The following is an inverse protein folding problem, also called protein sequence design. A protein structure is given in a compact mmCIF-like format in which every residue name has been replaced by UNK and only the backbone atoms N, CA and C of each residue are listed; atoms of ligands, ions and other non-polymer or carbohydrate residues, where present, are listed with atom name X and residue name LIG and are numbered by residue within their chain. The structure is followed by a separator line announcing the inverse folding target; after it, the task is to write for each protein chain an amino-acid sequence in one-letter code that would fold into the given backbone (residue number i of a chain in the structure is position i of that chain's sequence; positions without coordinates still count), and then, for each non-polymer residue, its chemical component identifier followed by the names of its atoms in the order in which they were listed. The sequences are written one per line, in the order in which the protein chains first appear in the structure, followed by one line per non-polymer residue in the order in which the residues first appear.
data_IF_597681433341
#
_entry.id   IF_597681433341
#
_cell.length_a   1.000
_cell.length_b   1.000
_cell.length_c   1.000
_cell.angle_alpha   90.00
_cell.angle_beta   90.00
_cell.angle_gamma   90.00
#
_symmetry.space_group_name_H-M   'P 1'
#
loop_
_entity.id
_entity.type
_entity.pdbx_description
1 polymer ?
#
# COMPACT_ATOMS: atom_id res chain seq x y z
N UNK A 1 -11.67 -21.80 -10.62
CA UNK A 1 -11.49 -20.75 -9.96
C UNK A 1 -12.98 -19.77 -10.34
N UNK A 2 -13.98 -18.98 -9.64
CA UNK A 2 -14.96 -18.74 -9.84
C UNK A 2 -14.99 -17.33 -11.24
N UNK A 3 -16.04 -17.72 -12.05
CA UNK A 3 -15.98 -16.73 -13.40
C UNK A 3 -16.86 -15.51 -13.01
N UNK A 4 -16.19 -14.65 -13.43
CA UNK A 4 -16.17 -13.00 -12.72
C UNK A 4 -15.92 -12.67 -14.03
N UNK A 5 -17.66 -11.64 -14.26
CA UNK A 5 -17.53 -10.80 -15.42
C UNK A 5 -17.64 -9.28 -15.03
N UNK A 6 -16.58 -8.76 -15.71
CA UNK A 6 -16.62 -7.23 -15.61
C UNK A 6 -16.75 -6.50 -16.40
N UNK A 7 -17.62 -5.48 -16.21
CA UNK A 7 -17.38 -3.84 -17.53
C UNK A 7 -16.18 -3.45 -17.46
N UNK A 8 -15.61 -3.10 -17.82
CA UNK A 8 -13.91 -2.27 -17.91
C UNK A 8 -14.02 -1.05 -18.99
N UNK A 9 -14.45 0.22 -18.56
CA UNK A 9 -13.96 1.51 -19.55
C UNK A 9 -12.87 0.78 -20.82
N UNK A 10 -13.57 1.42 -22.27
CA UNK A 10 -12.94 1.17 -23.61
C UNK A 10 -11.29 1.44 -23.82
N UNK A 11 -11.08 2.95 -22.70
CA UNK A 11 -9.84 3.37 -22.47
C UNK A 11 -8.90 2.00 -21.96
N UNK A 12 -9.65 1.32 -20.53
CA UNK A 12 -8.65 -0.03 -20.17
C UNK A 12 -8.40 -1.53 -20.72
N UNK A 13 -9.05 -1.61 -21.73
CA UNK A 13 -9.23 -2.43 -22.83
C UNK A 13 -7.88 -2.41 -23.99
N UNK A 14 -8.01 -0.87 -24.48
CA UNK A 14 -6.62 -0.56 -25.61
C UNK A 14 -5.33 -0.53 -24.06
N UNK A 15 -5.29 -0.08 -23.27
CA UNK A 15 -3.95 -0.62 -22.24
C UNK A 15 -3.68 -1.42 -22.28
N UNK A 16 -4.79 -2.62 -21.46
CA UNK A 16 -4.54 -3.95 -21.52
C UNK A 16 -4.00 -4.94 -22.88
N UNK A 17 -4.43 -4.56 -23.72
CA UNK A 17 -3.68 -5.16 -25.07
C UNK A 17 -2.62 -4.62 -25.54
N UNK A 18 -2.23 -3.31 -25.38
CA UNK A 18 -0.86 -2.91 -25.85
C UNK A 18 0.15 -3.47 -24.65
N UNK A 19 -0.60 -3.72 -23.63
CA UNK A 19 0.23 -4.58 -22.39
C UNK A 19 0.84 -6.04 -22.59
N UNK A 20 0.18 -6.55 -23.08
CA UNK A 20 0.28 -8.19 -23.11
C UNK A 20 0.71 -7.86 -24.73
N UNK A 21 0.43 -7.12 -26.24
CA UNK A 21 1.43 -6.83 -26.85
C UNK A 21 2.87 -7.23 -26.99
N UNK A 22 3.11 -6.07 -26.12
CA UNK A 22 4.97 -5.68 -25.76
C UNK A 22 5.01 -6.64 -24.68
N UNK A 23 4.49 -7.98 -24.46
CA UNK A 23 4.99 -8.60 -23.64
C UNK A 23 5.05 -8.18 -22.13
N UNK A 24 4.84 -7.22 -21.11
CA UNK A 24 4.54 -7.11 -20.00
C UNK A 24 3.61 -7.82 -19.23
N UNK A 25 2.93 -8.52 -19.78
CA UNK A 25 1.78 -9.48 -19.30
C UNK A 25 1.53 -10.27 -19.99
N UNK A 26 0.80 -11.49 -19.66
CA UNK A 26 0.59 -13.02 -20.59
C UNK A 26 -0.70 -13.01 -20.89
N UNK A 27 -1.63 -11.95 -20.05
CA UNK A 27 -3.03 -12.46 -20.25
C UNK A 27 -3.70 -11.02 -19.38
N UNK A 28 -4.82 -11.24 -19.74
CA UNK A 28 -6.36 -9.54 -18.96
C UNK A 28 -6.18 -10.39 -17.69
N UNK A 29 -6.40 -11.55 -16.95
CA UNK A 29 -6.46 -12.29 -15.61
C UNK A 29 -4.87 -11.77 -14.97
N UNK A 30 -3.60 -11.87 -15.23
CA UNK A 30 -2.53 -11.37 -14.89
C UNK A 30 -2.31 -9.70 -14.54
N UNK A 31 -3.12 -8.93 -15.77
CA UNK A 31 -3.16 -7.75 -15.36
C UNK A 31 -4.09 -7.26 -14.10
N UNK A 32 -5.03 -7.70 -14.20
CA UNK A 32 -6.10 -7.54 -12.94
C UNK A 32 -5.66 -7.91 -11.59
N UNK A 33 -5.11 -9.18 -11.85
CA UNK A 33 -4.51 -9.86 -10.31
C UNK A 33 -3.61 -8.56 -9.92
N UNK A 34 -2.54 -8.32 -10.89
CA UNK A 34 -1.19 -6.88 -10.54
C UNK A 34 -2.01 -6.11 -9.80
N UNK A 35 -3.65 -5.36 -10.30
CA UNK A 35 -4.00 -3.92 -9.98
C UNK A 35 -4.12 -4.61 -8.70
N UNK A 36 -4.87 -5.51 -8.24
CA UNK A 36 -5.58 -6.29 -7.18
C UNK A 36 -4.66 -5.88 -6.32
N UNK A 37 -3.76 -6.86 -6.13
CA UNK A 37 -2.05 -6.80 -5.44
C UNK A 37 -1.77 -5.26 -5.20
N UNK A 38 -1.63 -4.40 -6.46
CA UNK A 38 -0.83 -2.96 -5.89
C UNK A 38 -2.41 -2.03 -4.88
N UNK A 39 -3.69 -2.58 -5.10
CA UNK A 39 -5.00 -2.05 -4.38
C UNK A 39 -4.59 -2.66 -3.13
N UNK A 40 -4.66 -4.04 -3.21
CA UNK A 40 -4.52 -4.50 -1.46
C UNK A 40 -3.20 -3.56 -0.67
N UNK A 41 -2.37 -3.44 -1.26
CA UNK A 41 -0.64 -3.19 -0.69
C UNK A 41 -0.98 -1.79 -0.18
N UNK A 42 -1.76 -0.81 -1.00
CA UNK A 42 -1.69 0.30 -0.86
C UNK A 42 -2.84 0.62 0.74
N UNK A 43 -4.01 -0.17 0.53
CA UNK A 43 -4.83 -0.01 1.61
C UNK A 43 -4.39 -1.13 2.94
N UNK A 44 -3.46 -1.53 3.11
CA UNK A 44 -2.68 -2.05 3.87
C UNK A 44 -1.65 -1.15 4.69
N UNK A 45 -0.93 -0.41 3.53
CA UNK A 45 -0.30 0.63 4.05
C UNK A 45 -0.98 1.99 4.87
N UNK A 46 -2.03 2.26 4.60
CA UNK A 46 -3.28 3.12 4.89
C UNK A 46 -3.30 2.69 6.13
N UNK A 47 -3.56 1.46 6.30
CA UNK A 47 -3.97 0.67 7.70
C UNK A 47 -3.05 0.64 8.84
N UNK A 48 -1.77 0.25 8.45
CA UNK A 48 -0.47 0.24 8.97
C UNK A 48 -0.30 1.86 10.06
N UNK A 49 -0.56 2.65 8.75
CA UNK A 49 -0.21 4.71 9.50
C UNK A 49 -1.02 4.71 9.86
N UNK A 50 -2.45 4.40 9.62
CA UNK A 50 -3.80 4.92 11.20
C UNK A 50 -3.62 3.72 12.14
N UNK A 51 -3.17 2.69 12.37
CA UNK A 51 -2.74 1.87 13.47
C UNK A 51 -1.39 2.40 13.96
N UNK A 52 -0.08 2.71 13.59
CA UNK A 52 0.82 3.69 14.30
C UNK A 52 0.59 5.14 14.96
N UNK A 53 -0.58 5.62 14.16
CA UNK A 53 -1.12 6.87 14.77
C UNK A 53 -1.88 6.84 15.98
N UNK A 54 -2.60 6.05 16.10
CA UNK A 54 -3.81 5.71 17.05
C UNK A 54 -2.89 5.01 18.19
N UNK A 55 -2.04 4.49 17.78
CA UNK A 55 -0.93 3.82 18.84
C UNK A 55 -0.26 4.84 19.94
N UNK A 56 0.22 5.79 18.91
CA UNK A 56 0.67 7.01 19.30
C UNK A 56 -0.21 7.67 20.01
N UNK A 57 -1.26 8.14 19.98
CA UNK A 57 -2.29 8.84 20.32
C UNK A 57 -2.18 7.98 21.92
N UNK A 58 -2.82 6.91 21.98
CA UNK A 58 -3.09 6.13 23.14
C UNK A 58 -2.15 5.80 23.84
N UNK A 59 -0.72 6.22 23.28
CA UNK A 59 0.11 6.25 24.77
C UNK A 59 0.57 7.52 25.16
N UNK A 60 -0.56 8.48 24.60
CA UNK A 60 -0.38 9.89 25.79
C UNK A 60 1.01 10.80 25.04
N UNK A 61 0.69 11.91 25.99
CA UNK A 61 1.16 13.30 25.52
C UNK A 61 2.49 13.12 26.20
N UNK A 62 4.32 12.69 25.74
CA UNK A 62 5.42 13.11 25.95
C UNK A 62 5.51 14.58 26.11
N UNK A 63 5.39 14.74 27.56
CA UNK A 63 5.39 15.97 28.30
C UNK A 63 6.94 16.20 28.52
N UNK A 64 7.67 17.87 28.46
CA UNK A 64 8.50 18.25 28.73
C UNK A 64 9.97 17.42 28.10
N UNK A 65 9.26 16.46 26.75
CA UNK A 65 10.75 16.00 26.12
C UNK A 65 11.91 16.80 26.13
N UNK A 66 13.00 16.49 26.00
CA UNK A 66 14.25 17.14 25.35
C UNK A 66 15.13 15.83 24.65
N UNK A 67 15.38 16.31 23.27
CA UNK A 67 15.98 15.86 22.16
C UNK A 67 17.46 15.61 22.80
N UNK A 68 18.14 16.35 23.30
CA UNK A 68 19.88 15.93 23.50
C UNK A 68 20.10 14.98 25.18
N UNK A 69 19.09 15.61 25.71
CA UNK A 69 19.03 14.32 27.20
C UNK A 69 18.52 13.02 26.80
N UNK A 70 17.21 12.84 26.08
CA UNK A 70 16.97 11.38 25.28
C UNK A 70 18.12 11.02 24.17
N UNK A 71 18.64 11.46 23.25
CA UNK A 71 19.87 11.35 22.47
C UNK A 71 21.02 10.66 23.70
N UNK A 72 21.75 11.59 24.52
CA UNK A 72 22.42 11.05 25.40
C UNK A 72 22.00 9.83 25.85
N UNK A 73 20.80 9.55 26.65
CA UNK A 73 20.59 8.12 27.02
C UNK A 73 20.81 7.43 26.32
N UNK A 74 19.97 7.42 24.66
CA UNK A 74 20.76 6.16 23.86
C UNK A 74 21.52 5.96 23.31
N UNK A 75 22.56 6.47 23.59
CA UNK A 75 24.06 6.42 23.40
C UNK A 75 24.85 5.71 24.51
N UNK A 76 23.93 5.47 25.64
CA UNK A 76 24.43 5.02 27.08
C UNK A 76 24.08 3.29 27.05
N UNK A 77 22.96 3.38 26.45
CA UNK A 77 22.66 1.63 26.10
C UNK A 77 23.34 1.25 25.21
#
# INVERSE_FOLDING_TARGET
MPKISIQIDPYFIDFMERKIADGSYKDTEEIISAGLRLIEKEEDKINALRNAIREGEESGIAKDFDADSYLALLKTL
#
